data_IF_630636158444
#
_entry.id   IF_630636158444
#
_cell.length_a   1.000
_cell.length_b   1.000
_cell.length_c   1.000
_cell.angle_alpha   90.00
_cell.angle_beta   90.00
_cell.angle_gamma   90.00
#
_symmetry.space_group_name_H-M   'P 1'
#
loop_
_entity.id
_entity.type
_entity.pdbx_description
1 polymer ?
#
# COMPACT_ATOMS: atom_id res chain seq x y z
N UNK A 1 -10.46 4.03 -16.08
CA UNK A 1 -9.70 2.61 -15.38
C UNK A 1 -10.82 1.79 -14.76
N UNK A 2 -10.72 -0.13 -15.42
CA UNK A 2 -11.59 -0.81 -14.66
C UNK A 2 -11.37 -1.31 -13.12
N UNK A 3 -9.84 -1.42 -12.89
CA UNK A 3 -9.41 -2.23 -11.53
C UNK A 3 -8.15 -1.48 -11.47
N UNK A 4 -7.80 -1.15 -10.11
CA UNK A 4 -6.80 -0.34 -9.49
C UNK A 4 -5.88 -1.68 -8.83
N UNK A 5 -4.71 -2.21 -8.67
CA UNK A 5 -4.67 -3.41 -7.95
C UNK A 5 -2.38 -2.98 -7.76
N UNK A 6 -2.14 -2.80 -8.89
CA UNK A 6 -0.78 -2.70 -9.67
C UNK A 6 -0.08 -1.54 -10.10
N UNK A 7 1.32 -1.36 -10.51
CA UNK A 7 1.68 -0.01 -10.64
C UNK A 7 0.74 0.30 -12.35
N UNK A 8 0.81 -0.99 -13.30
CA UNK A 8 0.69 -1.02 -14.70
C UNK A 8 -1.31 -0.88 -15.12
N UNK A 9 -1.71 -0.69 -13.81
CA UNK A 9 -3.05 -0.69 -13.88
C UNK A 9 -3.27 0.63 -14.31
N UNK A 10 -2.73 1.57 -13.59
CA UNK A 10 -2.65 2.97 -13.60
C UNK A 10 -2.40 3.64 -14.68
N UNK A 11 -1.41 2.76 -16.27
CA UNK A 11 -0.92 3.38 -17.63
C UNK A 11 0.64 4.24 -16.81
N UNK A 12 0.26 5.35 -18.16
CA UNK A 12 1.65 6.21 -18.08
C UNK A 12 1.85 6.66 -16.67
N UNK A 13 2.98 7.21 -15.85
CA UNK A 13 3.34 7.20 -14.70
C UNK A 13 3.32 8.38 -14.39
N UNK A 14 4.24 9.12 -15.62
CA UNK A 14 4.17 10.41 -15.78
C UNK A 14 2.67 11.07 -15.85
N UNK A 15 2.01 10.78 -16.76
CA UNK A 15 0.55 11.69 -16.89
C UNK A 15 -0.29 11.52 -15.67
N UNK A 16 0.21 10.17 -14.86
CA UNK A 16 -0.41 9.92 -13.03
C UNK A 16 -0.07 11.02 -12.36
N UNK A 17 1.53 11.15 -12.61
CA UNK A 17 2.34 12.46 -11.73
C UNK A 17 1.32 13.78 -12.12
N UNK A 18 1.21 14.06 -13.21
CA UNK A 18 0.95 15.15 -13.56
C UNK A 18 -0.66 15.58 -13.26
N UNK A 19 -1.29 14.86 -13.17
CA UNK A 19 -2.53 14.71 -12.33
C UNK A 19 -2.31 14.68 -11.17
N UNK A 20 -1.89 14.03 -10.40
CA UNK A 20 -1.25 14.24 -9.02
C UNK A 20 -0.85 15.74 -8.15
N UNK A 21 -0.26 16.16 -9.19
CA UNK A 21 0.34 17.34 -9.04
C UNK A 21 -0.86 18.44 -9.45
N UNK A 22 -1.49 18.43 -10.33
CA UNK A 22 -2.63 19.10 -10.50
C UNK A 22 -3.85 19.57 -9.15
N UNK A 23 -4.15 17.92 -8.80
CA UNK A 23 -5.03 17.89 -7.88
C UNK A 23 -4.78 18.09 -6.45
N UNK A 24 -2.98 18.30 -6.69
CA UNK A 24 -2.50 18.43 -5.13
C UNK A 24 -2.61 20.69 -5.14
N UNK A 25 -2.54 21.10 -6.02
CA UNK A 25 -2.92 22.64 -6.63
C UNK A 25 -3.97 22.73 -6.02
N UNK A 26 -4.71 21.82 -6.43
CA UNK A 26 -6.54 22.64 -6.10
C UNK A 26 -7.58 20.98 -6.35
N UNK A 27 -7.58 20.71 -5.00
CA UNK A 27 -8.12 19.32 -4.52
C UNK A 27 -9.84 19.10 -4.82
N UNK A 28 -10.60 19.86 -5.47
CA UNK A 28 -12.03 20.28 -5.61
C UNK A 28 -11.95 20.45 -7.16
N UNK A 29 -11.13 20.20 -7.91
CA UNK A 29 -10.89 21.12 -9.75
C UNK A 29 -12.20 19.60 -10.16
N UNK A 30 -12.14 18.32 -9.69
CA UNK A 30 -13.34 18.11 -10.03
C UNK A 30 -14.14 17.11 -9.33
N UNK A 31 -15.09 18.39 -8.57
CA UNK A 31 -15.86 18.08 -7.70
C UNK A 31 -17.41 17.61 -8.12
N UNK A 32 -17.22 18.09 -9.13
CA UNK A 32 -18.72 17.12 -9.64
C UNK A 32 -18.68 16.04 -10.21
N UNK A 33 -17.18 15.85 -10.83
CA UNK A 33 -17.26 14.18 -11.27
C UNK A 33 -18.36 13.21 -10.91
N UNK A 34 -17.64 12.92 -9.78
CA UNK A 34 -18.85 11.69 -9.28
C UNK A 34 -20.05 12.32 -8.26
N UNK A 35 -21.06 13.14 -8.99
CA UNK A 35 -22.18 13.66 -8.65
C UNK A 35 -23.16 12.28 -8.84
N UNK A 36 -23.92 12.02 -7.97
CA UNK A 36 -24.83 10.84 -8.11
C UNK A 36 -24.49 9.43 -7.88
N UNK A 37 -22.59 9.45 -7.84
CA UNK A 37 -21.87 8.21 -7.75
C UNK A 37 -21.64 7.91 -6.54
N UNK A 38 -21.63 6.40 -6.04
CA UNK A 38 -20.78 5.90 -4.52
C UNK A 38 -20.11 5.43 -4.85
N UNK A 39 -19.02 5.46 -3.98
CA UNK A 39 -17.81 4.55 -3.56
C UNK A 39 -17.91 3.71 -1.91
N UNK A 40 -17.98 2.81 -2.70
CA UNK A 40 -18.30 1.40 -1.24
C UNK A 40 -16.41 1.48 -1.12
N UNK A 41 -16.37 1.34 -0.05
CA UNK A 41 -15.36 1.50 1.41
C UNK A 41 -15.34 -0.05 2.48
N UNK A 42 -14.71 -1.32 2.07
CA UNK A 42 -14.61 -1.93 2.40
C UNK A 42 -13.71 -2.81 2.82
N UNK A 43 -13.92 -3.10 4.10
CA UNK A 43 -12.47 -3.21 5.38
C UNK A 43 -12.53 -4.90 6.26
N UNK A 44 -11.79 -5.25 5.39
CA UNK A 44 -11.81 -6.89 6.84
C UNK A 44 -10.93 -6.43 7.71
N UNK A 45 -9.60 -5.81 7.59
CA UNK A 45 -8.80 -5.29 8.75
C UNK A 45 -8.89 -3.69 8.69
N UNK A 46 -8.94 -3.49 10.39
CA UNK A 46 -9.03 -1.87 10.82
C UNK A 46 -7.80 -0.76 9.73
N UNK A 47 -8.24 0.35 9.64
CA UNK A 47 -7.19 1.04 9.40
C UNK A 47 -7.83 2.50 10.08
N UNK A 48 -6.65 3.71 10.02
CA UNK A 48 -6.96 4.99 10.57
C UNK A 48 -7.09 5.62 9.22
N UNK A 49 -5.76 5.97 8.37
CA UNK A 49 -5.12 6.48 7.27
C UNK A 49 -5.80 6.12 5.81
N UNK A 50 -6.14 4.68 5.86
CA UNK A 50 -7.02 4.00 3.98
C UNK A 50 -8.19 4.88 4.66
N UNK A 51 -8.86 4.65 5.49
CA UNK A 51 -10.38 5.02 6.04
C UNK A 51 -10.43 6.53 5.56
N UNK A 52 -9.55 7.32 6.31
CA UNK A 52 -10.01 8.97 6.13
C UNK A 52 -9.21 9.49 4.69
N UNK A 53 -8.52 9.15 4.16
CA UNK A 53 -7.84 9.48 3.10
C UNK A 53 -8.89 8.86 1.89
N UNK A 54 -9.34 8.10 1.78
CA UNK A 54 -9.86 7.47 0.35
C UNK A 54 -11.16 7.96 0.54
N UNK A 55 -12.29 8.40 1.73
CA UNK A 55 -13.26 8.90 2.38
C UNK A 55 -13.25 10.42 1.26
N UNK A 56 -12.45 11.19 2.17
CA UNK A 56 -11.55 12.14 1.73
C UNK A 56 -11.43 12.39 -0.01
N UNK A 57 -10.82 11.81 -0.41
CA UNK A 57 -10.61 11.87 -1.70
C UNK A 57 -12.18 11.49 -2.19
N UNK A 58 -12.34 10.70 -2.29
CA UNK A 58 -14.28 10.28 -2.97
C UNK A 58 -15.16 11.49 -2.78
N UNK A 59 -14.68 12.09 -2.14
CA UNK A 59 -15.92 13.23 -1.57
C UNK A 59 -14.97 14.70 -2.16
N UNK A 60 -13.87 14.79 -2.46
CA UNK A 60 -13.52 15.66 -3.08
C UNK A 60 -14.27 15.82 -4.51
N UNK A 61 -14.35 14.50 -5.19
CA UNK A 61 -14.85 14.20 -6.40
C UNK A 61 -16.04 14.41 -6.96
N UNK A 62 -16.80 14.19 -5.43
CA UNK A 62 -19.02 14.50 -5.27
C UNK A 62 -19.14 13.36 -5.55
N UNK A 63 -18.45 12.68 -4.82
CA UNK A 63 -19.14 11.21 -4.88
C UNK A 63 -19.62 10.79 -3.44
N UNK A 64 -20.87 10.37 -3.31
CA UNK A 64 -21.22 9.60 -1.80
C UNK A 64 -20.19 8.23 -1.63
N UNK A 65 -20.32 8.20 -0.23
CA UNK A 65 -19.25 6.91 0.61
C UNK A 65 -19.60 6.30 1.31
N UNK A 66 -20.27 5.20 1.23
CA UNK A 66 -20.33 4.11 2.58
C UNK A 66 -18.82 3.59 2.90
N UNK A 67 -18.92 3.17 4.27
CA UNK A 67 -18.01 2.59 4.66
C UNK A 67 -18.29 1.17 5.33
N UNK A 68 -17.89 0.42 4.54
CA UNK A 68 -18.34 -1.24 5.91
C UNK A 68 -17.23 -1.90 6.33
N UNK A 69 -17.48 -2.13 7.80
CA UNK A 69 -16.51 -3.17 8.29
C UNK A 69 -16.96 -3.95 8.51
N UNK A 70 -16.52 -5.48 7.73
CA UNK A 70 -17.14 -6.92 7.65
C UNK A 70 -17.56 -7.01 9.14
N UNK A 71 -16.34 -7.08 9.79
CA UNK A 71 -16.17 -7.68 11.29
C UNK A 71 -16.99 -7.19 12.48
N UNK A 72 -17.62 -5.73 11.98
CA UNK A 72 -17.92 -4.59 13.31
C UNK A 72 -19.43 -3.80 13.13
N UNK A 73 -19.62 -4.56 11.58
CA UNK A 73 -20.68 -2.98 10.57
C UNK A 73 -21.39 -4.37 10.22
N UNK A 74 -21.58 -5.54 9.94
CA UNK A 74 -22.18 -6.61 9.39
C UNK A 74 -22.03 -7.95 10.57
N UNK A 75 -22.54 -8.79 9.55
CA UNK A 75 -22.47 -10.37 10.08
C UNK A 75 -21.16 -11.25 9.54
N UNK A 76 -20.38 -11.63 9.72
CA UNK A 76 -19.59 -12.48 9.41
C UNK A 76 -20.13 -12.97 8.29
N UNK A 77 -19.11 -12.81 7.17
CA UNK A 77 -18.85 -13.48 5.84
C UNK A 77 -18.11 -14.98 5.55
N UNK A 78 -18.93 -16.16 4.96
CA UNK A 78 -18.25 -16.76 4.47
C UNK A 78 -17.02 -17.14 3.00
N UNK A 79 -16.23 -17.18 3.20
CA UNK A 79 -15.09 -16.85 2.43
C UNK A 79 -14.96 -18.26 1.35
N UNK A 80 -15.17 -19.45 1.75
CA UNK A 80 -14.69 -20.85 1.51
C UNK A 80 -15.84 -21.57 0.82
N UNK A 81 -15.55 -21.90 -0.88
CA UNK A 81 -16.48 -22.79 -1.29
C UNK A 81 -16.69 -24.33 -0.64
N UNK A 82 -17.88 -24.51 -0.98
CA UNK A 82 -18.47 -26.07 -0.80
C UNK A 82 -18.05 -26.14 0.91
N UNK A 83 -18.30 -25.31 1.98
CA UNK A 83 -18.80 -25.65 3.12
C UNK A 83 -19.68 -25.19 3.48
N UNK A 84 -20.35 -26.37 4.43
CA UNK A 84 -21.46 -26.43 5.23
C UNK A 84 -21.53 -25.41 6.35
N UNK A 85 -22.52 -23.88 5.87
CA UNK A 85 -22.61 -22.63 6.69
C UNK A 85 -23.54 -23.10 8.27
N UNK A 86 -22.86 -24.07 8.88
CA UNK A 86 -23.38 -24.12 10.37
C UNK A 86 -22.97 -23.61 11.45
N UNK A 87 -21.55 -22.61 10.97
CA UNK A 87 -20.94 -21.94 12.10
C UNK A 87 -21.65 -20.54 12.01
N UNK A 88 -20.73 -19.43 12.50
CA UNK A 88 -20.85 -18.31 13.27
C UNK A 88 -20.80 -17.45 11.76
N UNK A 89 -21.05 -17.76 10.47
CA UNK A 89 -20.79 -17.00 9.44
C UNK A 89 -22.72 -16.72 9.12
N UNK A 90 -23.24 -16.04 8.58
CA UNK A 90 -24.54 -15.70 8.03
C UNK A 90 -24.85 -15.63 6.66
N UNK A 91 -23.75 -15.21 5.97
CA UNK A 91 -23.86 -15.00 4.73
C UNK A 91 -22.62 -15.40 3.74
N UNK A 92 -22.33 -15.77 2.71
CA UNK A 92 -21.38 -16.50 1.81
C UNK A 92 -20.94 -15.31 0.72
N UNK A 93 -19.62 -14.80 0.70
CA UNK A 93 -19.49 -13.67 -0.12
C UNK A 93 -19.50 -13.58 -1.36
N UNK A 94 -20.07 -14.70 -1.99
CA UNK A 94 -20.63 -14.81 -3.44
C UNK A 94 -22.22 -14.91 -3.23
N UNK A 95 -22.78 -14.22 -2.37
CA UNK A 95 -24.50 -13.85 -2.50
C UNK A 95 -24.03 -11.87 -2.00
N UNK A 96 -23.12 -11.41 -0.78
CA UNK A 96 -22.77 -10.54 -0.75
C UNK A 96 -22.56 -9.45 -1.27
N UNK A 97 -21.15 -10.09 -2.25
CA UNK A 97 -20.53 -8.90 -3.24
C UNK A 97 -21.58 -8.51 -4.42
N UNK A 98 -22.21 -9.57 -5.04
CA UNK A 98 -23.30 -8.67 -6.31
C UNK A 98 -24.57 -7.34 -5.09
N UNK A 99 -24.49 -8.02 -4.30
CA UNK A 99 -26.12 -7.34 -3.13
C UNK A 99 -24.92 -5.92 -3.19
N UNK A 100 -24.06 -6.28 -2.32
CA UNK A 100 -23.26 -4.89 -2.44
C UNK A 100 -23.36 -4.24 -3.31
N UNK A 101 -22.58 -4.72 -4.87
CA UNK A 101 -22.52 -3.58 -5.92
C UNK A 101 -23.63 -3.29 -6.45
N UNK A 102 -25.22 -3.64 -6.33
CA UNK A 102 -26.02 -3.19 -6.24
C UNK A 102 -26.40 -2.14 -6.06
N UNK A 103 -24.90 -1.10 -4.86
CA UNK A 103 -25.74 -0.04 -3.93
C UNK A 103 -24.20 0.71 -4.11
N UNK A 104 -23.84 0.92 -4.96
CA UNK A 104 -22.39 1.80 -5.44
C UNK A 104 -22.34 1.27 -6.72
N UNK A 105 -21.15 2.16 -7.07
CA UNK A 105 -20.46 2.48 -8.45
C UNK A 105 -19.68 1.94 -8.71
N UNK A 106 -18.30 2.31 -7.43
CA UNK A 106 -17.21 1.90 -7.58
C UNK A 106 -16.75 1.22 -6.14
N UNK A 107 -15.87 0.24 -5.86
CA UNK A 107 -15.67 -0.51 -4.54
C UNK A 107 -14.08 -0.63 -4.20
N UNK A 108 -13.55 -0.15 -2.90
CA UNK A 108 -12.74 -0.17 -2.80
C UNK A 108 -12.57 -1.40 -1.35
N UNK A 109 -11.71 -2.27 -1.88
CA UNK A 109 -11.11 -3.58 -0.61
C UNK A 109 -9.64 -3.46 0.07
N UNK A 110 -9.71 -3.70 1.08
CA UNK A 110 -8.90 -4.07 2.06
C UNK A 110 -9.17 -5.26 2.58
N UNK A 111 -8.36 -5.88 2.49
CA UNK A 111 -7.96 -7.39 3.37
C UNK A 111 -6.60 -7.97 3.48
N UNK A 112 -6.35 -8.18 4.42
CA UNK A 112 -4.16 -8.67 4.94
C UNK A 112 -4.01 -10.00 4.42
N UNK A 113 -3.29 -10.48 4.34
CA UNK A 113 -2.68 -11.51 3.92
C UNK A 113 -2.96 -12.23 5.82
N UNK A 114 -2.99 -14.21 6.00
CA UNK A 114 -3.78 -14.61 6.75
C UNK A 114 -2.07 -14.92 7.88
N UNK A 115 -1.01 -15.51 6.95
CA UNK A 115 -0.16 -15.73 6.80
C UNK A 115 -0.03 -17.57 7.27
N UNK A 116 -1.14 -18.07 7.02
CA UNK A 116 -1.21 -19.34 7.27
C UNK A 116 -0.99 -19.99 6.21
N UNK A 117 -1.39 -19.59 4.73
CA UNK A 117 -0.83 -20.34 3.80
C UNK A 117 -0.32 -19.72 2.71
N UNK A 118 1.13 -19.12 2.32
CA UNK A 118 1.87 -17.94 1.54
C UNK A 118 1.10 -18.20 -0.35
N UNK A 119 0.66 -19.85 -0.53
CA UNK A 119 -0.40 -19.84 -2.20
C UNK A 119 -1.07 -18.97 -2.02
N UNK A 120 -2.05 -19.62 -1.07
CA UNK A 120 -3.67 -18.46 -0.59
C UNK A 120 -3.46 -17.58 -0.72
N UNK A 121 -2.29 -16.87 0.80
CA UNK A 121 -2.19 -15.21 0.35
C UNK A 121 -1.97 -14.79 -1.12
N UNK A 122 -0.98 -15.17 -2.05
CA UNK A 122 -0.81 -15.00 -3.06
C UNK A 122 -1.65 -15.34 -4.44
N UNK A 123 -3.15 -15.38 -3.85
CA UNK A 123 -4.00 -15.40 -4.65
C UNK A 123 -4.94 -14.22 -4.87
N UNK A 124 -4.50 -13.75 -3.84
CA UNK A 124 -5.27 -12.36 -3.81
C UNK A 124 -6.35 -12.92 -3.12
N UNK A 125 -7.22 -13.91 -2.80
CA UNK A 125 -8.30 -14.62 -2.91
C UNK A 125 -9.77 -13.77 -2.53
N UNK A 126 -9.70 -12.80 -1.42
CA UNK A 126 -10.71 -12.23 -1.20
C UNK A 126 -10.90 -10.89 -2.29
N UNK A 127 -9.75 -10.10 -2.94
CA UNK A 127 -9.87 -8.43 -4.11
C UNK A 127 -10.20 -9.47 -5.37
N UNK A 128 -9.86 -10.80 -5.44
CA UNK A 128 -10.08 -11.21 -7.21
C UNK A 128 -11.84 -11.69 -7.12
N UNK A 129 -11.95 -11.75 -5.83
CA UNK A 129 -13.69 -12.15 -5.74
C UNK A 129 -14.52 -10.82 -5.94
N UNK A 130 -14.71 -9.88 -5.41
CA UNK A 130 -14.75 -8.50 -5.71
C UNK A 130 -14.40 -8.10 -7.15
N UNK A 131 -13.54 -8.50 -8.13
CA UNK A 131 -12.65 -8.10 -9.15
C UNK A 131 -14.11 -9.06 -10.17
N UNK A 132 -14.33 -9.96 -9.58
CA UNK A 132 -14.93 -11.08 -10.44
C UNK A 132 -16.29 -11.29 -10.93
N UNK A 133 -16.84 -11.09 -9.08
CA UNK A 133 -18.10 -10.59 -9.23
C UNK A 133 -19.01 -9.37 -8.63
N UNK A 134 -18.45 -8.49 -8.78
CA UNK A 134 -18.66 -7.49 -8.52
C UNK A 134 -19.77 -6.74 -9.59
N UNK A 135 -19.59 -7.00 -11.13
CA UNK A 135 -19.61 -6.27 -12.25
C UNK A 135 -19.04 -5.06 -11.89
N UNK A 136 -18.59 -4.26 -10.92
CA UNK A 136 -18.10 -2.79 -10.78
C UNK A 136 -16.27 -2.29 -11.01
N UNK A 137 -16.26 -1.37 -10.92
CA UNK A 137 -14.74 -0.92 -10.90
C UNK A 137 -14.09 -1.39 -9.14
N UNK A 138 -13.21 -1.99 -9.46
CA UNK A 138 -12.25 -2.36 -7.92
C UNK A 138 -11.14 -1.96 -7.73
N UNK A 139 -10.63 -1.20 -6.47
CA UNK A 139 -9.43 -0.75 -6.70
C UNK A 139 -9.08 -1.14 -5.17
N UNK A 140 -7.74 -2.15 -4.78
CA UNK A 140 -6.75 -2.63 -4.13
C UNK A 140 -6.37 -0.90 -2.87
N UNK A 141 -7.60 -1.26 -1.27
CA UNK A 141 -7.08 -0.28 -0.33
C UNK A 141 -5.47 -0.69 0.14
N UNK A 142 -5.62 -2.11 0.15
CA UNK A 142 -3.99 -3.14 0.71
C UNK A 142 -4.81 -4.91 0.86
N UNK A 143 -4.19 -5.37 0.39
CA UNK A 143 -4.46 -6.69 -0.45
C UNK A 143 -3.31 -7.45 0.47
N UNK A 144 -3.23 -8.42 0.43
CA UNK A 144 -2.08 -9.36 1.14
C UNK A 144 -0.92 -9.46 0.15
N UNK A 145 -0.95 -9.16 -1.11
CA UNK A 145 0.88 -8.97 -1.49
C UNK A 145 0.70 -7.48 -2.03
N UNK A 146 0.15 -6.47 -2.15
CA UNK A 146 -0.13 -5.14 -2.61
C UNK A 146 -0.59 -4.31 -1.67
N UNK A 147 -0.55 -2.72 -1.86
CA UNK A 147 -0.96 -2.10 -0.73
C UNK A 147 -0.76 -0.48 -2.15
N UNK A 148 -1.31 -0.54 -2.99
CA UNK A 148 -0.89 0.56 -4.84
C UNK A 148 -1.04 1.73 -4.55
N UNK A 149 -2.14 2.38 -3.78
CA UNK A 149 -2.54 3.04 -3.11
C UNK A 149 -1.54 4.26 -2.42
N UNK A 150 -0.98 3.36 -1.23
CA UNK A 150 0.33 3.84 -0.61
C UNK A 150 1.71 3.65 -1.68
N UNK A 151 1.72 3.08 -2.48
CA UNK A 151 3.12 3.11 -3.09
C UNK A 151 3.36 4.41 -4.10
N UNK A 152 2.12 4.68 -4.65
CA UNK A 152 1.71 5.99 -5.54
C UNK A 152 1.90 7.04 -4.61
N UNK A 153 1.43 7.02 -3.44
CA UNK A 153 1.83 8.07 -2.19
C UNK A 153 3.42 8.16 -2.23
N UNK A 154 3.60 7.05 -1.93
CA UNK A 154 5.45 7.08 -1.95
C UNK A 154 6.06 8.04 -3.42
N UNK A 155 5.77 7.05 -4.28
CA UNK A 155 6.10 7.86 -5.54
C UNK A 155 5.95 9.86 -5.58
N UNK A 156 4.57 9.80 -5.60
CA UNK A 156 4.25 11.84 -5.62
C UNK A 156 5.43 12.05 -4.49
N UNK A 157 5.55 11.94 -3.85
CA UNK A 157 6.49 12.72 -2.07
C UNK A 157 7.60 12.36 -2.48
N UNK A 158 8.31 11.33 -3.19
CA UNK A 158 9.47 11.06 -3.73
C UNK A 158 9.70 12.48 -4.90
N UNK A 159 8.57 12.25 -6.10
CA UNK A 159 8.74 13.40 -6.92
C UNK A 159 8.75 15.01 -6.29
N UNK A 160 8.28 15.26 -5.43
CA UNK A 160 7.76 16.36 -5.23
C UNK A 160 8.83 16.39 -4.09
N UNK A 161 9.81 15.90 -3.19
CA UNK A 161 11.12 16.09 -2.63
C UNK A 161 12.61 16.03 -3.24
N UNK A 162 12.50 15.24 -4.66
CA UNK A 162 13.63 14.84 -5.43
C UNK A 162 14.48 16.38 -5.20
N UNK A 163 15.83 16.09 -4.96
CA UNK A 163 16.99 17.08 -5.60
C UNK A 163 17.64 16.82 -6.47
N UNK A 164 17.48 15.81 -7.40
CA UNK A 164 17.92 15.51 -8.61
C UNK A 164 16.97 14.69 -9.29
N UNK A 165 17.03 14.16 -10.45
CA UNK A 165 16.81 13.65 -11.76
C UNK A 165 16.44 12.11 -11.44
N UNK A 166 17.44 11.40 -10.74
CA UNK A 166 17.10 10.44 -10.92
C UNK A 166 17.77 9.86 -9.53
N UNK A 167 17.46 10.26 -8.33
CA UNK A 167 17.57 10.03 -6.73
C UNK A 167 17.88 8.29 -6.33
N UNK A 168 19.00 8.34 -5.59
CA UNK A 168 18.95 7.19 -4.80
C UNK A 168 17.89 6.72 -3.97
N UNK A 169 17.00 5.53 -4.32
CA UNK A 169 15.91 5.15 -3.22
C UNK A 169 16.19 4.02 -2.50
N UNK A 170 16.15 3.67 -1.11
CA UNK A 170 16.39 2.64 -0.38
C UNK A 170 15.50 2.39 0.39
N UNK A 171 14.86 0.83 -0.30
CA UNK A 171 13.83 0.34 1.28
C UNK A 171 14.47 -0.46 1.78
N UNK A 172 14.19 -0.10 3.22
CA UNK A 172 15.26 -1.00 4.26
C UNK A 172 14.23 -1.59 4.92
N UNK A 173 14.68 -3.08 5.23
CA UNK A 173 13.89 -3.86 6.47
C UNK A 173 14.24 -3.27 7.96
N UNK A 174 12.96 -2.68 8.84
CA UNK A 174 13.88 -2.59 10.11
C UNK A 174 12.99 -3.70 10.94
N UNK A 175 12.80 -3.42 12.41
CA UNK A 175 12.93 -4.63 13.53
C UNK A 175 11.39 -4.13 13.85
N UNK A 176 9.98 -5.25 14.12
CA UNK A 176 9.15 -5.04 14.93
C UNK A 176 8.35 -5.93 15.52
N UNK A 177 7.64 -6.11 16.37
CA UNK A 177 6.90 -6.89 17.32
C UNK A 177 6.29 -7.92 17.03
N UNK A 178 5.49 -7.79 15.97
CA UNK A 178 4.55 -8.21 15.01
C UNK A 178 5.35 -8.44 13.91
N UNK A 179 4.47 -9.48 13.58
CA UNK A 179 4.68 -10.13 11.95
C UNK A 179 3.54 -9.04 10.55
N UNK A 180 4.13 -8.47 9.60
CA UNK A 180 3.76 -7.46 9.06
C UNK A 180 3.49 -8.16 7.72
N UNK A 181 2.30 -7.69 7.04
CA UNK A 181 2.49 -8.05 5.48
C UNK A 181 3.05 -7.73 4.54
N UNK A 182 3.60 -8.56 3.70
CA UNK A 182 4.59 -7.82 2.32
C UNK A 182 4.23 -6.77 1.61
N UNK A 183 2.63 -6.57 1.86
CA UNK A 183 2.44 -5.47 1.10
C UNK A 183 2.56 -4.47 0.50
N UNK A 184 3.24 -3.77 1.46
CA UNK A 184 3.76 -2.27 1.62
C UNK A 184 5.30 -2.64 0.37
N UNK A 185 6.04 -3.41 1.20
CA UNK A 185 7.27 -3.41 0.35
C UNK A 185 7.02 -3.74 -0.70
N UNK A 186 6.55 -5.04 -0.96
CA UNK A 186 6.25 -5.27 -2.31
C UNK A 186 5.75 -4.33 -3.16
N UNK A 187 4.48 -3.48 -3.32
CA UNK A 187 4.06 -2.47 -3.95
C UNK A 187 5.00 -1.47 -3.97
N UNK A 188 5.86 -1.15 -2.67
CA UNK A 188 7.03 -0.17 -3.43
C UNK A 188 8.26 -0.85 -4.24
N UNK A 189 8.65 -2.21 -3.93
CA UNK A 189 9.19 -2.62 -5.04
C UNK A 189 8.99 -2.38 -6.34
N UNK A 190 7.90 -3.02 -6.34
CA UNK A 190 7.00 -2.97 -8.13
C UNK A 190 7.15 -1.52 -8.64
N UNK A 191 6.85 -0.50 -7.41
CA UNK A 191 6.42 1.01 -8.23
C UNK A 191 7.95 1.24 -8.64
N UNK A 192 8.76 1.59 -7.85
CA UNK A 192 10.40 1.54 -7.50
C UNK A 192 10.85 1.01 -9.00
N UNK A 193 10.88 -0.06 -9.06
CA UNK A 193 10.88 -0.50 -10.78
C UNK A 193 10.59 0.32 -11.84
N UNK A 194 9.35 0.75 -12.23
CA UNK A 194 8.66 1.86 -12.72
C UNK A 194 9.04 2.93 -12.94
N UNK A 195 9.79 4.01 -11.75
CA UNK A 195 9.85 4.79 -11.61
C UNK A 195 11.52 5.41 -12.13
N UNK A 196 12.16 6.50 -12.40
CA UNK A 196 13.22 6.74 -12.51
C UNK A 196 13.92 7.33 -11.27
N UNK A 197 14.36 5.89 -10.58
CA UNK A 197 15.49 5.81 -9.79
C UNK A 197 16.33 5.37 -9.47
N UNK A 198 16.92 5.03 -8.99
CA UNK A 198 18.08 4.32 -8.66
C UNK A 198 17.96 3.69 -7.27
N UNK A 199 17.32 2.23 -7.59
CA UNK A 199 16.42 1.17 -6.43
C UNK A 199 17.51 0.63 -5.53
N UNK A 200 17.49 0.40 -4.29
CA UNK A 200 17.94 -0.45 -3.95
C UNK A 200 17.24 -0.96 -2.63
N UNK A 201 17.12 -2.68 -2.39
CA UNK A 201 16.58 -3.10 -1.45
C UNK A 201 17.37 -3.57 -0.35
N UNK A 202 17.48 -3.17 1.47
CA UNK A 202 18.53 -4.14 2.11
C UNK A 202 17.31 -4.97 3.28
N UNK A 203 17.80 -6.13 3.42
CA UNK A 203 16.88 -6.76 4.25
C UNK A 203 17.51 -7.73 5.30
N UNK A 204 17.68 -8.36 6.09
CA UNK A 204 18.16 -9.73 6.63
C UNK A 204 18.03 -10.45 5.52
N UNK A 205 18.83 -11.86 5.90
CA UNK A 205 18.69 -12.95 5.08
C UNK A 205 17.26 -13.88 5.47
N UNK A 206 16.53 -14.48 4.88
CA UNK A 206 14.98 -14.83 4.75
C UNK A 206 13.80 -13.67 5.11
N UNK A 207 14.53 -12.29 4.54
CA UNK A 207 13.51 -11.43 4.27
C UNK A 207 13.24 -11.32 2.87
N UNK A 208 13.70 -11.88 1.38
CA UNK A 208 13.72 -11.59 0.53
C UNK A 208 12.59 -11.47 0.09
N UNK A 209 12.04 -10.29 -0.74
CA UNK A 209 10.43 -10.44 -1.11
C UNK A 209 10.40 -11.28 -2.36
N UNK A 210 9.53 -11.55 -2.63
CA UNK A 210 9.43 -12.52 -4.17
C UNK A 210 9.40 -12.06 -5.44
N UNK A 211 10.31 -12.37 -6.07
CA UNK A 211 11.25 -11.78 -7.42
C UNK A 211 10.53 -11.65 -8.30
N UNK A 212 9.11 -11.73 -8.51
CA UNK A 212 8.03 -11.13 -9.29
C UNK A 212 7.70 -9.41 -8.81
N UNK A 213 7.80 -9.00 -7.57
CA UNK A 213 8.20 -7.53 -7.19
C UNK A 213 9.87 -6.83 -7.40
N UNK A 214 10.95 -7.79 -7.35
CA UNK A 214 12.02 -7.27 -6.78
C UNK A 214 12.80 -7.01 -7.88
N UNK A 215 12.75 -7.75 -9.18
CA UNK A 215 12.84 -7.76 -10.41
C UNK A 215 14.35 -7.26 -10.80
N UNK A 216 15.13 -5.80 -11.64
CA UNK A 216 15.98 -5.65 -11.48
C UNK A 216 16.46 -5.25 -11.07
N UNK A 217 15.86 -4.83 -9.29
CA UNK A 217 16.69 -4.01 -8.09
C UNK A 217 17.66 -4.62 -7.39
N UNK A 218 18.84 -3.64 -7.16
CA UNK A 218 19.65 -4.23 -6.14
C UNK A 218 19.43 -4.59 -4.89
N UNK A 219 19.61 -5.78 -4.39
CA UNK A 219 19.82 -6.19 -3.12
C UNK A 219 21.20 -6.19 -2.40
N UNK A 220 20.86 -5.38 -1.20
CA UNK A 220 22.29 -5.41 -0.63
C UNK A 220 22.13 -5.58 1.13
N UNK A 221 22.59 -7.01 1.71
CA UNK A 221 22.72 -7.18 3.02
C UNK A 221 22.79 -6.44 4.05
N UNK A 222 24.00 -5.58 3.97
CA UNK A 222 24.89 -4.68 4.67
C UNK A 222 23.96 -3.14 4.61
N UNK A 223 22.94 -3.02 5.52
CA UNK A 223 22.22 -1.84 5.40
C UNK A 223 23.19 -0.25 5.08
N UNK A 224 24.24 0.00 6.33
CA UNK A 224 24.79 0.64 6.34
C UNK A 224 25.51 0.66 4.60
N UNK A 225 25.76 -0.08 3.70
CA UNK A 225 26.52 0.08 2.24
C UNK A 225 25.33 0.34 1.57
N UNK A 226 23.80 -0.07 1.72
CA UNK A 226 22.76 0.18 0.92
C UNK A 226 22.49 1.79 1.43
N UNK A 227 22.67 2.13 2.34
CA UNK A 227 22.42 3.68 3.21
C UNK A 227 23.43 4.38 2.38
N UNK A 228 24.93 4.30 1.93
CA UNK A 228 25.72 5.33 1.32
C UNK A 228 25.26 6.10 0.39
N UNK A 229 25.20 7.40 0.36
CA UNK A 229 25.05 8.22 -0.62
C UNK A 229 23.28 7.83 -1.11
N UNK A 230 22.27 7.65 -0.23
CA UNK A 230 20.98 7.65 -0.82
C UNK A 230 20.23 9.08 -0.48
N UNK A 231 19.30 9.08 -1.31
CA UNK A 231 18.54 10.26 -1.54
C UNK A 231 17.51 10.19 -0.36
N UNK A 232 17.06 9.32 -0.46
CA UNK A 232 15.57 8.55 0.36
C UNK A 232 15.91 7.12 0.81
N UNK A 233 15.62 7.14 1.98
CA UNK A 233 15.20 5.81 2.91
C UNK A 233 13.72 5.90 3.45
N UNK A 234 13.41 4.89 2.83
CA UNK A 234 11.79 4.10 3.27
C UNK A 234 12.13 2.65 3.93
N UNK A 235 11.83 2.98 5.02
CA UNK A 235 11.95 1.98 6.55
C UNK A 235 10.35 1.06 6.28
N UNK A 236 11.24 0.40 6.40
CA UNK A 236 9.59 -0.95 6.52
C UNK A 236 9.61 -1.98 6.97
N UNK A 237 9.28 -2.74 8.31
CA UNK A 237 8.73 -4.33 8.74
C UNK A 237 8.30 -5.11 7.99
N UNK A 238 8.43 -6.08 7.70
CA UNK A 238 7.77 -7.14 7.10
C UNK A 238 8.32 -8.64 7.55
N UNK A 239 7.12 -9.74 7.68
CA UNK A 239 7.26 -11.03 8.06
C UNK A 239 7.87 -11.63 6.82
N UNK A 240 8.69 -12.83 6.99
CA UNK A 240 9.25 -13.43 6.17
C UNK A 240 8.47 -13.99 5.00
N UNK A 241 8.37 -13.72 3.81
CA UNK A 241 7.55 -13.74 2.48
C UNK A 241 7.88 -15.53 2.29
N UNK A 242 8.83 -15.99 2.82
CA UNK A 242 8.56 -17.40 2.67
C UNK A 242 9.52 -18.17 0.97
N UNK A 243 10.31 -17.35 0.52
CA UNK A 243 10.85 -17.21 -0.65
C UNK A 243 12.00 -18.20 -0.74
N UNK A 244 12.74 -17.69 0.06
CA UNK A 244 14.16 -18.89 0.94
C UNK A 244 13.87 -19.80 1.87
N UNK A 245 12.73 -19.57 2.47
CA UNK A 245 12.26 -20.20 3.87
C UNK A 245 10.68 -20.34 3.51
N UNK A 246 10.04 -21.43 3.19
CA UNK A 246 9.01 -21.85 2.55
C UNK A 246 8.43 -21.93 4.10
N UNK A 247 8.77 -22.76 5.33
CA UNK A 247 8.33 -23.12 6.15
C UNK A 247 8.16 -22.24 7.15
N UNK A 248 9.01 -21.13 7.05
CA UNK A 248 8.85 -19.53 7.98
C UNK A 248 8.13 -18.55 7.22
N UNK A 249 7.25 -18.86 6.24
CA UNK A 249 5.90 -17.87 5.60
C UNK A 249 5.37 -17.15 7.06
N UNK A 250 5.47 -16.16 7.07
CA UNK A 250 4.61 -15.07 7.81
C UNK A 250 5.27 -15.22 9.37
N UNK A 251 6.37 -15.62 9.72
CA UNK A 251 6.98 -15.21 11.07
C UNK A 251 8.20 -14.46 10.98
N UNK A 252 8.20 -13.99 12.10
CA UNK A 252 9.58 -13.16 12.49
C UNK A 252 10.70 -13.87 12.92
N UNK A 253 11.83 -13.87 11.82
CA UNK A 253 13.20 -14.19 11.78
C UNK A 253 14.49 -13.62 12.49
N UNK A 254 14.22 -12.68 12.72
CA UNK A 254 15.15 -11.66 13.09
C UNK A 254 14.41 -10.50 14.25
N UNK A 255 15.15 -9.93 15.36
CA UNK A 255 14.63 -8.69 16.29
C UNK A 255 15.61 -7.93 16.49
N UNK A 256 16.57 -7.89 15.88
CA UNK A 256 18.06 -7.56 15.49
C UNK A 256 17.29 -5.70 15.49
N UNK A 257 17.93 -5.17 17.21
CA UNK A 257 17.94 -3.47 16.90
C UNK A 257 18.82 -2.62 16.50
N UNK A 258 20.19 -3.33 15.66
CA UNK A 258 20.87 -2.58 15.06
C UNK A 258 20.57 -2.04 13.87
N UNK A 259 19.08 -2.71 13.01
CA UNK A 259 18.80 -2.31 12.00
C UNK A 259 17.87 -1.22 12.17
N UNK A 260 17.58 -0.84 13.12
CA UNK A 260 16.66 0.49 14.00
C UNK A 260 17.48 1.80 12.87
N UNK A 261 16.46 2.53 12.48
CA UNK A 261 17.04 3.60 11.46
C UNK A 261 17.29 4.36 12.66
N UNK A 262 18.45 4.93 12.61
CA UNK A 262 19.20 5.85 13.91
C UNK A 262 19.88 6.90 12.90
N UNK A 263 20.37 8.39 13.79
CA UNK A 263 21.36 9.33 13.16
C UNK A 263 22.47 8.87 12.75
N UNK A 264 23.18 7.76 12.78
CA UNK A 264 24.45 7.02 12.19
C UNK A 264 23.99 6.19 11.32
N UNK A 265 22.80 5.49 10.57
CA UNK A 265 22.12 5.14 9.64
C UNK A 265 22.73 6.65 8.85
N UNK A 266 21.25 7.53 8.88
CA UNK A 266 21.18 8.69 7.93
C UNK A 266 22.76 9.71 7.85
N UNK A 267 23.79 9.17 8.71
CA UNK A 267 24.80 10.26 8.92
C UNK A 267 25.65 9.62 7.00
N UNK A 268 25.32 8.83 6.82
CA UNK A 268 26.09 8.05 5.48
C UNK A 268 25.60 8.42 4.25
N UNK A 269 24.15 9.13 4.45
CA UNK A 269 23.32 9.14 3.30
C UNK A 269 23.45 10.60 2.48
N UNK A 270 22.84 10.62 1.62
CA UNK A 270 23.47 12.19 0.55
C UNK A 270 22.16 12.85 1.26
N UNK A 271 22.16 13.88 2.84
CA UNK A 271 21.26 14.02 3.74
C UNK A 271 20.01 13.80 3.08
N UNK A 272 19.30 12.29 3.15
CA UNK A 272 18.23 11.41 2.79
C UNK A 272 17.36 12.17 3.46
N UNK A 273 16.15 11.85 2.70
CA UNK A 273 15.22 12.08 3.37
C UNK A 273 14.06 10.59 3.78
N UNK A 274 13.62 10.79 5.11
CA UNK A 274 13.59 9.52 5.53
C UNK A 274 11.78 9.53 5.58
N UNK A 275 10.70 8.34 5.27
CA UNK A 275 9.89 7.95 4.80
C UNK A 275 9.98 6.58 5.34
N UNK A 276 8.31 6.40 5.61
CA UNK A 276 7.25 5.48 6.24
C UNK A 276 6.01 5.40 6.40
N UNK A 277 5.49 4.46 5.55
CA UNK A 277 3.86 4.98 5.46
C UNK A 277 2.45 5.31 6.90
N UNK A 278 3.96 5.07 8.30
CA UNK A 278 2.81 5.06 9.00
C UNK A 278 1.86 3.84 9.23
N UNK A 279 1.76 3.18 10.51
CA UNK A 279 1.73 3.46 12.13
C UNK A 279 3.21 3.37 11.99
N UNK A 280 4.23 3.68 12.75
CA UNK A 280 5.57 3.54 12.96
C UNK A 280 6.03 3.31 14.43
N UNK A 281 6.78 2.33 14.72
CA UNK A 281 7.15 2.11 16.43
C UNK A 281 8.42 2.76 16.24
N UNK A 282 8.51 4.19 16.92
CA UNK A 282 9.26 4.94 17.86
C UNK A 282 10.34 3.85 18.46
N UNK A 283 11.98 4.08 18.17
CA UNK A 283 12.97 3.80 18.52
C UNK A 283 13.05 2.39 18.97
N UNK A 284 12.16 1.63 17.89
CA UNK A 284 11.79 0.24 17.23
C UNK A 284 12.78 0.29 15.34
N UNK A 285 11.52 0.92 14.84
CA UNK A 285 12.64 1.12 13.51
C UNK A 285 13.23 2.46 13.33
N UNK A 286 12.36 3.38 13.93
CA UNK A 286 13.04 4.43 13.74
C UNK A 286 13.80 5.06 15.30
N UNK A 287 14.70 6.09 15.29
CA UNK A 287 14.55 6.79 16.66
C UNK A 287 13.73 8.10 16.57
N UNK A 288 13.40 8.40 17.66
CA UNK A 288 12.59 9.58 17.71
C UNK A 288 13.55 10.95 17.03
N UNK A 289 14.77 10.69 17.16
CA UNK A 289 15.64 12.01 16.60
C UNK A 289 15.62 12.05 14.83
N UNK A 290 15.43 11.03 14.38
CA UNK A 290 15.54 10.80 12.72
C UNK A 290 13.75 10.99 12.15
N UNK A 291 12.60 10.22 13.01
CA UNK A 291 11.18 10.83 12.65
C UNK A 291 10.87 12.03 12.95
N UNK A 292 11.77 12.92 14.05
CA UNK A 292 11.35 14.36 14.11
C UNK A 292 12.25 15.19 13.91
N UNK A 293 13.16 14.80 12.76
CA UNK A 293 14.05 15.77 11.84
C UNK A 293 13.25 16.48 10.74
N UNK A 294 13.55 17.65 9.78
CA UNK A 294 13.62 18.19 9.08
C UNK A 294 13.64 17.62 8.05
N UNK A 295 13.68 16.71 7.81
CA UNK A 295 14.17 15.49 6.37
C UNK A 295 13.41 14.34 6.81
N UNK A 296 12.21 14.11 7.66
CA UNK A 296 11.15 13.20 7.90
C UNK A 296 9.81 14.12 7.21
N UNK A 297 9.56 12.53 6.34
CA UNK A 297 8.46 12.84 4.97
C UNK A 297 7.25 11.91 5.51
N UNK A 298 7.30 11.49 6.76
CA UNK A 298 5.86 11.20 7.39
C UNK A 298 4.31 11.00 7.53
N UNK A 299 4.57 12.59 7.45
CA UNK A 299 3.39 13.83 7.14
C UNK A 299 2.90 14.03 5.95
N UNK A 300 3.95 14.33 4.96
CA UNK A 300 3.51 14.75 3.57
C UNK A 300 3.52 13.56 2.41
N UNK A 301 4.42 12.33 3.12
CA UNK A 301 3.30 10.96 2.57
C UNK A 301 2.48 10.46 3.24
N UNK A 302 1.93 10.52 3.89
CA UNK A 302 0.64 10.60 4.38
C UNK A 302 -0.16 10.83 3.77
N UNK A 303 -0.19 12.58 3.75
CA UNK A 303 -1.10 13.68 3.47
C UNK A 303 -1.68 13.38 1.60
N UNK A 304 -0.26 12.95 1.01
CA UNK A 304 -0.32 12.61 -0.37
C UNK A 304 -1.18 10.86 -0.74
N UNK A 305 -1.39 10.12 0.31
CA UNK A 305 -2.88 9.52 0.17
C UNK A 305 -3.61 9.62 -0.19
N UNK A 306 -4.11 10.91 0.39
CA UNK A 306 -5.76 11.50 -0.30
C UNK A 306 -5.67 11.90 -1.97
N UNK A 307 -4.22 12.31 -2.28
CA UNK A 307 -4.16 12.74 -3.41
C UNK A 307 -4.13 11.18 -4.39
N UNK A 308 -3.39 10.40 -4.28
CA UNK A 308 -3.37 8.81 -4.74
C UNK A 308 -4.45 8.43 -4.66
N UNK A 309 -5.31 8.87 -3.80
CA UNK A 309 -6.73 7.77 -3.41
C UNK A 309 -7.41 8.68 -5.03
N UNK A 310 -7.37 9.80 -4.98
CA UNK A 310 -8.22 10.78 -5.88
C UNK A 310 -7.84 10.70 -7.03
N UNK A 311 -6.11 10.05 -7.57
CA UNK A 311 -5.91 10.29 -9.33
C UNK A 311 -7.20 9.14 -9.47
N UNK A 312 -6.76 7.92 -9.05
CA UNK A 312 -6.94 6.66 -8.91
C UNK A 312 -9.08 6.46 -9.26
N UNK A 313 -9.79 7.44 -8.09
CA UNK A 313 -10.80 7.33 -8.06
C UNK A 313 -11.23 7.92 -9.90
N UNK A 314 -10.97 9.11 -9.74
CA UNK A 314 -11.07 10.31 -11.03
C UNK A 314 -11.21 9.36 -12.25
N UNK A 315 -10.40 8.37 -12.39
CA UNK A 315 -9.74 7.53 -13.73
C UNK A 315 -10.77 6.26 -13.65
N UNK A 316 -11.36 6.04 -12.69
CA UNK A 316 -12.48 4.97 -12.49
C UNK A 316 -13.66 5.65 -12.65
N UNK A 317 -13.41 7.27 -12.57
CA UNK A 317 -15.30 7.55 -12.97
C UNK A 317 -14.95 7.69 -14.16
N UNK A 318 -14.34 8.26 -14.92
CA UNK A 318 -13.96 8.94 -16.54
C UNK A 318 -13.92 7.41 -17.22
N UNK A 319 -14.10 6.26 -16.74
CA UNK A 319 -14.18 4.93 -17.63
C UNK A 319 -15.59 4.36 -16.96
N UNK A 320 -16.67 4.82 -16.05
CA UNK A 320 -17.98 4.63 -16.28
C UNK A 320 -18.25 5.30 -17.21
N UNK A 321 -18.10 6.23 -18.30
CA UNK A 321 -18.45 7.22 -19.06
C UNK A 321 -19.16 6.09 -20.19
#
# INVERSE_FOLDING_TARGET
>A
MRYFTNVHDLGDLKSALAEAFEIKKDRYKYETLGKHKTCLLIFFNNSLRTRLSTQKAARNLGMDVIVLDVNQGAWKLETERGVIMDGDKSEHLLEAIPVMASYCDIIGVRSFAHFENREDDYTEKILNQFIKYSGKPVFSMEAATGHPLQAFADLITIEEYKKKDRPKVVLTWAPHPRALPQAVPNSFADWMNEADVDFVITHPEGYELDPKFVRGAKVEYNQMKAFEGADFIYAKNWACPGVTRPADYGKILSKDMNLTVDAAHMAVTNDAFFMHCLPVRRNMIVTDEVIEAPTSLVIPEAANREISATVVLKRMLEGLE
#
